data_IF_963146830288
#
_entry.id   IF_963146830288
#
_cell.length_a   1.000
_cell.length_b   1.000
_cell.length_c   1.000
_cell.angle_alpha   90.00
_cell.angle_beta   90.00
_cell.angle_gamma   90.00
#
_symmetry.space_group_name_H-M   'P 1'
#
loop_
_entity.id
_entity.type
_entity.pdbx_description
1 polymer ?
#
# COMPACT_ATOMS: atom_id res chain seq x y z
N UNK A 1 15.44 -28.15 8.82
CA UNK A 1 16.44 -27.64 7.79
C UNK A 1 15.39 -26.18 7.79
N UNK A 2 15.97 -25.23 8.15
CA UNK A 2 14.88 -23.82 8.46
C UNK A 2 14.94 -23.55 6.76
N UNK A 3 13.66 -23.54 6.07
CA UNK A 3 13.57 -22.93 4.82
C UNK A 3 13.86 -21.85 4.61
N UNK A 4 14.97 -21.49 3.55
CA UNK A 4 15.92 -20.46 3.75
C UNK A 4 14.78 -19.57 3.10
N UNK A 5 13.61 -19.87 2.44
CA UNK A 5 12.15 -19.34 1.19
C UNK A 5 11.76 -18.56 2.00
N UNK A 6 11.77 -18.16 3.63
CA UNK A 6 11.04 -17.59 4.65
C UNK A 6 11.54 -16.57 5.16
N UNK A 7 13.22 -16.31 4.51
CA UNK A 7 14.12 -15.17 5.67
C UNK A 7 13.50 -13.76 4.77
N UNK A 8 12.75 -13.05 5.65
CA UNK A 8 12.96 -11.38 5.43
C UNK A 8 14.01 -11.17 4.95
N UNK A 9 14.73 -10.36 4.47
CA UNK A 9 15.63 -9.65 4.12
C UNK A 9 15.56 -8.47 3.75
N UNK A 10 16.40 -7.29 4.67
CA UNK A 10 16.14 -6.03 3.81
C UNK A 10 17.29 -5.33 3.54
N UNK A 11 16.96 -5.10 2.45
CA UNK A 11 17.47 -4.77 1.06
C UNK A 11 17.61 -3.10 0.65
N UNK A 12 18.47 -2.63 -0.10
CA UNK A 12 18.26 -1.01 -0.57
C UNK A 12 19.25 -1.17 -1.96
N UNK A 13 18.29 -0.20 -2.65
CA UNK A 13 19.08 -0.16 -4.29
C UNK A 13 18.62 1.55 -4.42
N UNK A 14 19.55 2.04 -5.28
CA UNK A 14 19.13 3.10 -5.66
C UNK A 14 18.21 3.51 -6.80
N UNK A 15 17.19 4.68 -6.82
CA UNK A 15 16.71 5.19 -7.68
C UNK A 15 17.00 6.56 -8.06
N UNK A 16 16.97 7.09 -8.96
CA UNK A 16 18.11 8.82 -9.33
C UNK A 16 19.22 8.54 -8.13
N UNK A 17 19.18 9.48 -7.82
CA UNK A 17 20.02 10.04 -6.41
C UNK A 17 19.76 9.49 -5.00
N UNK A 18 18.39 8.64 -4.98
CA UNK A 18 17.73 8.31 -3.98
C UNK A 18 18.25 7.10 -3.05
N UNK A 19 18.47 7.14 -2.10
CA UNK A 19 18.43 5.29 -1.73
C UNK A 19 17.17 4.80 -0.76
N UNK A 20 16.44 3.71 -1.55
CA UNK A 20 15.21 2.96 -1.44
C UNK A 20 15.98 1.41 -0.59
N UNK A 21 15.04 1.81 0.37
CA UNK A 21 14.82 0.60 1.24
C UNK A 21 13.73 -0.36 0.89
N UNK A 22 13.72 -1.81 0.85
CA UNK A 22 12.70 -2.75 0.48
C UNK A 22 13.02 -3.77 1.40
N UNK A 23 11.75 -4.61 1.58
CA UNK A 23 11.71 -6.12 2.38
C UNK A 23 11.43 -6.53 1.07
N UNK A 24 12.73 -8.35 1.19
CA UNK A 24 12.41 -9.22 -0.11
C UNK A 24 12.38 -10.65 0.86
N UNK A 25 11.69 -11.55 0.70
CA UNK A 25 11.30 -12.62 0.86
C UNK A 25 10.70 -13.78 -0.26
N UNK A 26 11.44 -15.15 -0.21
CA UNK A 26 11.03 -15.69 -1.58
C UNK A 26 11.95 -15.82 -2.55
N UNK A 27 11.69 -16.94 -3.33
CA UNK A 27 12.83 -16.96 -4.44
C UNK A 27 12.44 -17.72 -5.62
N UNK A 28 10.93 -17.32 -5.74
CA UNK A 28 9.94 -17.95 -7.22
C UNK A 28 10.13 -16.79 -8.23
N UNK A 29 10.68 -17.19 -9.37
CA UNK A 29 10.42 -16.19 -10.55
C UNK A 29 9.20 -15.32 -10.30
N UNK A 30 8.07 -15.48 -10.41
CA UNK A 30 7.14 -14.32 -10.29
C UNK A 30 6.97 -13.59 -8.71
N UNK A 31 6.92 -12.63 -9.05
CA UNK A 31 7.30 -11.31 -7.75
C UNK A 31 5.39 -10.89 -8.15
N UNK A 32 5.65 -10.61 -6.85
CA UNK A 32 4.18 -10.18 -5.89
C UNK A 32 4.74 -8.54 -5.10
N UNK A 33 4.39 -7.48 -5.62
CA UNK A 33 5.33 -6.41 -5.35
C UNK A 33 3.90 -5.84 -3.93
N UNK A 34 4.35 -5.70 -2.89
CA UNK A 34 3.34 -4.58 -1.97
C UNK A 34 4.09 -3.30 -1.83
N UNK A 35 2.57 -2.01 -2.00
CA UNK A 35 2.89 -1.29 -1.72
C UNK A 35 1.89 -0.85 -0.18
N UNK A 36 2.65 0.31 0.36
CA UNK A 36 1.98 0.67 1.83
C UNK A 36 1.18 1.75 1.41
N UNK A 37 0.22 1.99 2.17
CA UNK A 37 -0.36 3.60 2.47
C UNK A 37 0.59 4.60 2.50
N UNK A 38 -0.25 5.76 2.83
CA UNK A 38 0.44 7.05 3.42
C UNK A 38 1.04 7.32 5.06
N UNK A 39 1.87 7.58 4.88
CA UNK A 39 2.79 7.36 6.39
C UNK A 39 3.80 6.19 6.90
N UNK A 40 3.01 5.41 5.77
CA UNK A 40 3.51 3.53 6.39
C UNK A 40 5.05 3.11 5.87
N UNK A 41 4.84 1.70 5.65
CA UNK A 41 6.50 1.60 5.47
C UNK A 41 6.19 -0.21 5.42
N UNK A 42 7.01 -0.76 4.97
CA UNK A 42 7.19 -2.19 4.63
C UNK A 42 6.31 -3.15 5.91
N UNK A 43 6.58 -2.90 6.53
CA UNK A 43 6.69 -3.47 8.48
C UNK A 43 4.84 -3.54 8.06
N UNK A 44 4.01 -2.60 7.53
CA UNK A 44 2.56 -3.31 7.42
C UNK A 44 2.14 -4.56 7.21
N UNK A 45 3.02 -5.41 6.31
CA UNK A 45 2.82 -6.51 5.29
C UNK A 45 3.23 -7.60 6.15
N UNK A 46 4.08 -7.31 7.39
CA UNK A 46 4.83 -8.41 7.76
C UNK A 46 4.06 -9.88 8.03
N UNK A 47 2.99 -9.82 8.44
CA UNK A 47 2.09 -10.78 9.11
C UNK A 47 1.96 -11.56 7.37
N UNK A 48 1.30 -10.84 6.32
CA UNK A 48 0.97 -11.51 5.02
C UNK A 48 2.62 -12.01 3.81
N UNK A 49 3.67 -11.38 4.52
CA UNK A 49 5.21 -11.46 3.47
C UNK A 49 4.89 -13.01 3.61
N UNK A 50 5.41 -13.77 4.97
CA UNK A 50 5.68 -15.40 5.06
C UNK A 50 5.01 -16.12 4.27
N UNK A 51 3.47 -16.23 4.17
CA UNK A 51 2.34 -16.76 3.45
C UNK A 51 2.46 -16.35 2.03
N UNK A 52 3.16 -15.17 1.40
CA UNK A 52 2.97 -15.05 0.34
C UNK A 52 4.64 -15.74 -0.46
N UNK A 53 5.42 -15.55 0.29
CA UNK A 53 6.47 -15.86 -0.20
C UNK A 53 6.96 -17.93 -0.21
N UNK A 54 5.94 -18.12 -0.10
CA UNK A 54 5.70 -19.64 -0.40
C UNK A 54 5.43 -19.81 -1.93
N UNK A 55 5.13 -18.91 -2.32
CA UNK A 55 4.59 -18.69 -3.89
C UNK A 55 5.49 -17.52 -5.04
N UNK A 56 5.70 -16.82 -3.80
CA UNK A 56 6.43 -15.35 -4.53
C UNK A 56 7.79 -15.00 -4.42
N UNK A 57 8.49 -14.38 -5.06
CA UNK A 57 9.65 -13.80 -4.78
C UNK A 57 8.50 -12.19 -4.46
N UNK A 58 8.95 -11.82 -3.25
CA UNK A 58 7.50 -11.01 -2.62
C UNK A 58 8.55 -9.40 -2.28
N UNK A 59 8.54 -8.34 -2.76
CA UNK A 59 9.42 -7.60 -2.87
C UNK A 59 8.32 -6.11 -2.64
N UNK A 60 8.86 -5.28 -1.45
CA UNK A 60 7.71 -4.62 -0.32
C UNK A 60 8.64 -3.22 -0.11
N UNK A 61 8.93 -2.61 -1.38
CA UNK A 61 9.42 -1.26 -0.81
C UNK A 61 8.91 -0.46 0.17
N UNK A 62 9.62 0.70 0.88
CA UNK A 62 9.20 1.58 1.65
C UNK A 62 9.29 2.72 0.65
N UNK A 63 7.84 3.00 0.12
CA UNK A 63 7.60 4.18 -1.00
C UNK A 63 8.61 5.23 -0.61
N UNK A 64 9.45 5.94 -1.66
CA UNK A 64 10.00 7.18 -1.70
C UNK A 64 9.20 8.45 -0.97
N UNK A 65 9.80 8.91 -0.04
CA UNK A 65 9.16 9.88 1.23
C UNK A 65 9.05 9.37 2.43
N UNK A 66 9.05 8.33 2.63
CA UNK A 66 8.31 7.13 3.66
C UNK A 66 9.14 6.00 3.61
N UNK A 67 8.85 5.52 5.14
CA UNK A 67 9.41 4.69 5.83
C UNK A 67 11.37 5.02 6.30
N UNK A 68 11.86 4.10 5.86
CA UNK A 68 13.35 4.72 5.90
C UNK A 68 13.55 4.84 4.68
N UNK A 69 12.78 4.81 3.80
CA UNK A 69 13.59 5.50 2.59
C UNK A 69 13.54 6.79 2.32
N UNK A 70 14.73 7.29 1.42
CA UNK A 70 14.41 8.51 1.22
C UNK A 70 13.73 9.35 1.07
N UNK A 71 14.01 10.82 1.05
CA UNK A 71 12.55 12.09 1.45
C UNK A 71 13.30 12.92 0.91
N UNK A 72 13.28 13.35 -0.90
CA UNK A 72 13.44 14.01 -1.17
C UNK A 72 12.49 15.69 -1.18
N UNK A 73 13.00 16.79 -1.08
CA UNK A 73 12.21 17.57 -1.53
C UNK A 73 11.79 18.22 -2.84
N UNK A 74 10.78 17.40 -2.38
CA UNK A 74 10.21 17.50 -4.12
C UNK A 74 8.40 17.66 -4.12
N UNK A 75 8.16 17.90 -5.19
CA UNK A 75 6.69 17.34 -5.33
C UNK A 75 6.10 16.07 -5.51
N UNK A 76 5.57 15.47 -4.56
CA UNK A 76 4.46 14.25 -4.09
C UNK A 76 3.53 14.04 -4.74
N UNK A 77 3.73 13.85 -6.29
CA UNK A 77 1.89 13.70 -6.93
C UNK A 77 1.97 12.56 -7.44
N UNK A 78 0.99 12.23 -7.85
CA UNK A 78 0.76 10.90 -8.56
C UNK A 78 1.71 10.16 -9.85
N UNK A 79 2.00 11.14 -10.20
CA UNK A 79 2.96 11.22 -11.26
C UNK A 79 4.13 11.12 -10.76
N UNK A 80 4.43 11.58 -10.19
CA UNK A 80 6.04 11.02 -9.26
C UNK A 80 6.13 9.93 -9.17
N UNK A 81 5.44 9.29 -8.29
CA UNK A 81 4.56 8.10 -7.42
C UNK A 81 5.17 7.01 -8.56
N UNK A 82 4.24 7.18 -9.67
CA UNK A 82 4.18 6.16 -10.95
C UNK A 82 5.51 5.98 -11.34
N UNK A 83 6.55 7.53 -11.55
CA UNK A 83 7.85 7.79 -12.12
C UNK A 83 8.77 6.53 -11.42
N UNK A 84 8.92 7.35 -9.84
CA UNK A 84 9.39 6.10 -9.18
C UNK A 84 9.24 4.37 -9.39
N UNK A 85 8.13 4.21 -9.19
CA UNK A 85 7.40 2.88 -9.58
C UNK A 85 8.36 2.38 -10.33
N UNK A 86 8.14 2.80 -11.83
CA UNK A 86 9.34 1.84 -12.68
C UNK A 86 10.28 1.87 -12.91
N UNK A 87 11.08 2.96 -12.33
CA UNK A 87 12.51 3.42 -11.82
C UNK A 87 12.70 2.23 -10.76
N UNK A 88 12.04 1.75 -9.56
CA UNK A 88 12.22 1.10 -8.56
C UNK A 88 12.22 -0.17 -9.23
N UNK A 89 11.13 -0.74 -9.98
CA UNK A 89 11.14 -2.02 -10.63
C UNK A 89 12.58 -2.10 -11.62
N UNK A 90 13.09 -1.48 -12.18
CA UNK A 90 14.52 -1.35 -13.43
C UNK A 90 15.66 -1.99 -11.92
N UNK A 91 15.60 -0.76 -11.00
CA UNK A 91 16.81 -0.75 -10.00
C UNK A 91 16.65 -2.31 -9.22
N UNK A 92 15.58 -3.06 -8.98
CA UNK A 92 15.26 -3.86 -7.85
C UNK A 92 14.87 -5.11 -9.16
N UNK A 93 15.42 -5.13 -10.56
CA UNK A 93 15.59 -6.46 -11.45
C UNK A 93 13.83 -7.61 -11.28
N UNK A 94 12.83 -6.48 -11.07
CA UNK A 94 11.21 -6.66 -11.21
C UNK A 94 11.01 -6.51 -12.17
N UNK A 95 10.35 -7.41 -12.63
CA UNK A 95 9.69 -7.85 -14.47
C UNK A 95 8.40 -8.38 -14.05
N UNK A 96 7.49 -7.15 -14.94
CA UNK A 96 5.93 -7.56 -14.88
C UNK A 96 5.48 -7.93 -13.69
N UNK A 97 5.21 -7.77 -12.67
CA UNK A 97 4.59 -8.21 -11.58
C UNK A 97 3.61 -8.36 -11.43
N UNK A 98 3.05 -9.04 -10.23
CA UNK A 98 1.77 -8.70 -9.72
C UNK A 98 1.92 -7.69 -8.59
N UNK A 99 1.09 -6.40 -8.75
CA UNK A 99 1.02 -5.36 -7.42
C UNK A 99 0.04 -5.48 -6.83
N UNK A 100 -0.25 -5.63 -5.42
CA UNK A 100 -0.77 -5.28 -4.36
C UNK A 100 -0.74 -4.01 -3.37
N UNK A 101 -1.28 -3.28 -3.53
CA UNK A 101 -1.28 -2.23 -2.99
C UNK A 101 -2.42 -1.48 -2.29
N UNK A 102 -2.31 -0.93 -1.15
CA UNK A 102 -3.12 -0.49 0.24
C UNK A 102 -3.22 1.08 0.00
N UNK A 103 -4.60 1.65 0.17
CA UNK A 103 -5.00 3.09 0.54
C UNK A 103 -4.19 3.99 -1.03
N UNK A 104 -2.98 4.82 -0.28
CA UNK A 104 -2.27 5.72 -1.19
C UNK A 104 -1.63 4.51 -2.18
N UNK A 105 -1.22 3.23 -1.40
CA UNK A 105 -0.66 2.60 -2.52
C UNK A 105 -1.07 1.78 -3.42
N UNK A 106 -2.34 1.37 -3.20
CA UNK A 106 -3.27 0.78 -3.97
C UNK A 106 -3.96 2.22 -5.57
N UNK A 107 -4.03 3.63 -4.69
CA UNK A 107 -4.31 5.01 -5.89
C UNK A 107 -2.98 4.42 -6.79
N UNK A 108 -1.81 4.84 -6.57
CA UNK A 108 -0.45 4.75 -7.02
C UNK A 108 -0.64 3.28 -7.65
N UNK A 109 -0.74 2.27 -7.41
CA UNK A 109 -0.87 0.98 -7.94
C UNK A 109 -1.82 1.23 -8.94
N UNK A 110 -2.93 1.67 -9.31
CA UNK A 110 -4.18 1.82 -10.01
C UNK A 110 -3.54 2.77 -11.59
N UNK A 111 -3.02 3.88 -10.54
CA UNK A 111 -1.92 4.99 -11.88
C UNK A 111 -1.05 4.58 -13.05
N UNK A 112 -0.41 3.39 -11.95
CA UNK A 112 1.02 3.02 -12.77
C UNK A 112 0.29 1.89 -13.73
N UNK A 113 -0.63 0.90 -13.32
CA UNK A 113 -0.90 0.06 -14.36
C UNK A 113 -1.89 0.68 -15.14
N UNK A 114 -3.07 1.58 -15.40
CA UNK A 114 -3.55 2.43 -16.02
C UNK A 114 -2.29 2.79 -16.90
N UNK A 115 -1.41 3.20 -17.11
CA UNK A 115 -0.10 3.96 -17.89
C UNK A 115 0.67 2.97 -18.62
N UNK A 116 0.49 1.84 -17.65
CA UNK A 116 1.66 0.72 -18.29
C UNK A 116 0.71 -0.44 -17.86
N UNK A 117 -0.23 -0.92 -18.53
CA UNK A 117 -1.08 -2.24 -18.40
C UNK A 117 -0.21 -3.04 -18.44
N UNK A 118 0.60 -3.54 -19.90
CA UNK A 118 1.29 -4.35 -20.25
C UNK A 118 2.28 -4.69 -19.52
N UNK A 119 3.27 -4.46 -18.16
CA UNK A 119 3.97 -4.03 -17.22
C UNK A 119 3.75 -4.60 -16.51
N UNK A 120 2.29 -5.12 -16.03
CA UNK A 120 1.62 -5.75 -14.61
C UNK A 120 1.22 -7.10 -15.39
N UNK A 121 1.43 -7.90 -14.47
CA UNK A 121 0.52 -9.12 -14.68
C UNK A 121 -0.69 -9.26 -14.23
N UNK A 122 -0.82 -8.95 -12.40
CA UNK A 122 -2.44 -8.57 -12.06
C UNK A 122 -2.51 -7.77 -10.78
N UNK A 123 -3.48 -7.16 -11.03
CA UNK A 123 -3.49 -5.71 -9.90
C UNK A 123 -4.27 -6.29 -8.58
N UNK A 124 -3.11 -6.35 -7.29
CA UNK A 124 -5.06 -6.16 -6.25
C UNK A 124 -4.70 -4.59 -6.17
N UNK A 125 -6.02 -4.50 -5.48
CA UNK A 125 -6.55 -3.49 -4.58
C UNK A 125 -7.05 -3.55 -3.02
N UNK A 126 -6.16 -2.70 -2.24
CA UNK A 126 -6.71 -3.31 -0.68
C UNK A 126 -7.25 -1.57 -0.23
N UNK A 127 -8.48 -1.34 0.24
CA UNK A 127 -9.17 0.28 0.41
C UNK A 127 -8.64 1.03 -0.72
N UNK A 128 -8.46 1.14 -1.74
CA UNK A 128 -7.58 2.38 -2.55
C UNK A 128 -7.77 3.23 -2.25
N UNK A 129 -7.31 4.29 -2.14
CA UNK A 129 -7.84 6.13 -2.24
C UNK A 129 -7.95 6.33 -3.77
N UNK A 130 -8.13 7.90 -4.28
CA UNK A 130 -8.52 8.15 -5.61
C UNK A 130 -9.63 9.00 -5.66
N UNK A 131 -10.68 8.57 -5.01
CA UNK A 131 -12.23 8.54 -5.42
C UNK A 131 -12.75 9.23 -4.31
N UNK A 132 -12.40 9.33 -2.92
CA UNK A 132 -12.97 9.53 -1.74
C UNK A 132 -12.51 11.59 -2.06
N UNK A 133 -13.45 12.42 -1.86
CA UNK A 133 -13.85 13.85 -1.97
C UNK A 133 -13.65 14.72 -0.83
N UNK A 134 -13.85 13.77 0.57
CA UNK A 134 -13.79 14.68 1.89
C UNK A 134 -12.68 13.79 2.95
N UNK A 135 -11.90 14.44 3.59
CA UNK A 135 -11.74 13.17 4.69
C UNK A 135 -12.88 13.38 5.36
N UNK A 136 -12.47 12.12 5.85
CA UNK A 136 -12.83 11.37 7.53
C UNK A 136 -12.24 11.73 8.35
N UNK A 137 -12.95 11.84 9.83
CA UNK A 137 -12.33 11.20 10.95
C UNK A 137 -11.15 10.36 11.13
N UNK A 138 -11.31 9.57 10.93
CA UNK A 138 -10.44 8.56 10.95
C UNK A 138 -8.70 8.83 10.22
N UNK A 139 -9.27 9.35 8.75
CA UNK A 139 -8.30 10.39 8.45
C UNK A 139 -7.47 11.41 8.97
N UNK A 140 -8.67 12.57 9.42
CA UNK A 140 -7.96 13.40 10.11
C UNK A 140 -7.57 13.23 11.22
N UNK A 141 -7.65 12.14 11.66
CA UNK A 141 -6.82 11.83 12.98
C UNK A 141 -5.35 11.22 12.82
N UNK A 142 -5.54 10.54 11.63
CA UNK A 142 -4.41 10.10 11.45
C UNK A 142 -3.36 11.14 10.46
N UNK A 143 -3.71 11.97 9.95
CA UNK A 143 -3.09 13.44 9.69
C UNK A 143 -2.78 14.11 10.99
N UNK A 144 -3.53 14.00 11.83
CA UNK A 144 -2.89 14.87 13.22
C UNK A 144 -1.72 14.14 13.92
N UNK A 145 -1.69 12.29 13.78
CA UNK A 145 -1.17 11.86 14.01
C UNK A 145 0.35 11.79 13.29
N UNK A 146 0.61 11.82 12.20
CA UNK A 146 1.60 12.45 11.59
C UNK A 146 2.07 13.58 11.94
N UNK A 147 1.35 14.80 11.80
CA UNK A 147 1.81 15.88 11.91
C UNK A 147 2.77 16.31 14.06
N UNK A 148 1.75 15.60 14.42
CA UNK A 148 2.39 15.82 15.83
C UNK A 148 2.39 14.14 16.71
N UNK A 149 3.72 13.71 15.84
CA UNK A 149 4.38 12.53 17.22
C UNK A 149 3.81 12.07 17.91
N UNK A 150 3.66 11.52 18.58
CA UNK A 150 3.50 11.24 19.76
C UNK A 150 2.76 9.70 19.96
N UNK A 151 2.34 9.26 21.64
CA UNK A 151 1.53 7.85 21.88
C UNK A 151 -0.01 8.01 21.74
N UNK A 152 0.40 9.07 22.91
CA UNK A 152 -1.20 9.06 22.37
C UNK A 152 -2.55 9.65 20.89
N UNK A 153 -1.59 9.95 20.32
CA UNK A 153 -2.31 10.53 18.99
C UNK A 153 -2.06 9.54 17.88
N UNK A 154 -1.15 8.32 18.29
CA UNK A 154 -0.87 7.14 17.03
C UNK A 154 -1.66 6.49 17.67
N UNK A 155 -1.79 6.47 18.89
CA UNK A 155 -3.07 5.09 19.50
C UNK A 155 -4.02 5.17 19.02
N UNK A 156 -4.58 6.70 19.40
CA UNK A 156 -6.35 7.15 18.98
C UNK A 156 -6.40 7.07 16.82
N UNK A 157 -5.52 7.30 16.41
CA UNK A 157 -5.59 7.14 15.16
C UNK A 157 -5.48 5.66 14.23
N UNK A 158 -4.60 4.99 14.88
CA UNK A 158 -4.74 3.47 14.68
C UNK A 158 -6.05 2.86 15.49
N UNK A 159 -6.17 3.01 16.75
CA UNK A 159 -7.99 2.38 16.96
C UNK A 159 -8.87 3.05 15.92
N UNK A 160 -9.11 4.66 15.58
CA UNK A 160 -10.30 4.94 14.63
C UNK A 160 -9.72 3.79 13.47
N UNK A 161 -9.14 3.92 12.80
CA UNK A 161 -8.56 3.08 11.51
C UNK A 161 -9.02 1.85 11.63
N UNK A 162 -8.22 1.02 12.65
CA UNK A 162 -9.10 -0.66 12.60
C UNK A 162 -10.63 -0.60 12.45
N UNK A 163 -11.16 0.15 13.29
CA UNK A 163 -12.68 0.58 13.58
C UNK A 163 -13.23 -0.69 14.71
N UNK A 164 -12.63 -1.72 15.02
CA UNK A 164 -12.83 -2.64 15.51
C UNK A 164 -12.71 -2.75 16.94
N UNK A 165 -12.24 -1.80 17.82
CA UNK A 165 -12.02 -1.58 19.38
C UNK A 165 -10.70 -2.88 19.44
N UNK A 166 -10.15 -3.18 18.89
CA UNK A 166 -9.12 -4.07 19.06
C UNK A 166 -7.38 -3.12 19.02
N UNK A 167 -6.69 -3.93 20.22
CA UNK A 167 -5.65 -3.39 20.60
C UNK A 167 -4.70 -3.11 19.86
N UNK A 168 -4.61 -2.09 19.56
CA UNK A 168 -3.09 -1.87 18.73
C UNK A 168 -1.79 -2.09 19.12
N UNK A 169 -0.87 -3.03 18.54
CA UNK A 169 0.52 -3.86 19.19
C UNK A 169 1.43 -2.34 18.70
N UNK A 170 1.56 -1.79 19.96
CA UNK A 170 2.55 -0.41 20.54
C UNK A 170 3.69 -0.56 19.19
N UNK A 171 4.31 -1.44 19.16
CA UNK A 171 5.37 -1.87 17.89
C UNK A 171 5.11 -1.15 16.63
N UNK A 172 3.49 -0.91 16.21
CA UNK A 172 3.44 -0.64 14.89
C UNK A 172 2.73 1.22 15.24
N UNK A 173 2.84 1.03 16.15
CA UNK A 173 2.22 3.14 17.20
C UNK A 173 3.90 3.39 17.01
N UNK A 174 4.65 3.24 17.41
CA UNK A 174 6.34 3.59 18.31
C UNK A 174 6.98 3.30 17.13
N UNK A 175 6.97 2.49 16.28
CA UNK A 175 7.59 2.54 14.54
C UNK A 175 6.70 3.52 13.64
N UNK A 176 5.70 4.06 13.88
CA UNK A 176 5.30 5.34 13.53
C UNK A 176 5.23 6.11 13.39
N UNK A 177 5.24 6.92 15.19
CA UNK A 177 5.97 7.89 15.59
C UNK A 177 7.83 7.91 15.71
N UNK A 178 8.26 7.08 15.14
CA UNK A 178 9.68 6.63 15.20
C UNK A 178 9.73 7.58 13.69
N UNK A 179 9.43 6.92 12.68
CA UNK A 179 9.49 7.36 11.00
C UNK A 179 8.90 8.49 10.98
N UNK A 180 7.71 9.25 11.61
CA UNK A 180 7.33 10.53 11.34
C UNK A 180 8.30 11.79 11.78
N UNK A 181 9.26 11.24 13.29
CA UNK A 181 10.46 12.46 13.39
C UNK A 181 11.22 12.15 12.37
N UNK A 182 11.90 10.80 11.63
CA UNK A 182 12.71 11.16 10.61
C UNK A 182 12.61 12.68 9.76
N UNK A 183 13.62 12.72 9.48
CA UNK A 183 14.54 14.34 8.29
C UNK A 183 13.37 14.46 7.02
N UNK A 184 12.76 15.42 7.27
CA UNK A 184 11.69 15.11 5.82
C UNK A 184 9.90 15.29 6.02
N UNK A 185 9.93 13.68 6.93
CA UNK A 185 9.04 13.03 6.84
C UNK A 185 7.66 13.43 6.92
N UNK A 186 7.53 14.88 7.46
CA UNK A 186 6.01 15.74 7.80
C UNK A 186 6.29 16.59 6.55
N UNK A 187 7.61 16.40 5.97
CA UNK A 187 7.19 17.25 4.79
C UNK A 187 6.60 16.34 3.13
N UNK A 188 7.17 15.36 3.17
CA UNK A 188 6.93 14.07 2.20
C UNK A 188 5.60 14.02 2.65
N UNK A 189 4.92 14.29 4.10
CA UNK A 189 3.17 13.87 3.39
C UNK A 189 2.59 14.40 3.76
N UNK A 190 2.92 15.90 3.99
CA UNK A 190 2.55 16.97 3.58
C UNK A 190 2.27 17.39 2.21
N UNK A 191 3.04 17.10 1.98
CA UNK A 191 3.81 17.57 0.32
C UNK A 191 2.90 16.56 -0.64
N UNK A 192 2.45 14.93 0.17
CA UNK A 192 1.75 13.95 -0.69
C UNK A 192 0.33 13.87 -0.71
N UNK A 193 -0.34 14.48 0.46
CA UNK A 193 -1.59 15.46 0.70
C UNK A 193 -2.05 16.45 -0.02
N UNK A 194 -1.31 17.65 -0.43
CA UNK A 194 -1.66 18.16 -0.89
C UNK A 194 -1.24 17.80 -2.77
N UNK A 195 -0.57 16.79 -3.12
CA UNK A 195 -0.30 16.14 -4.56
C UNK A 195 -2.06 15.32 -4.37
N UNK A 196 -2.00 15.12 -3.82
CA UNK A 196 -3.81 13.87 -4.08
C UNK A 196 -5.07 14.90 -3.89
N UNK A 197 -4.45 15.95 -2.88
CA UNK A 197 -5.69 16.84 -2.94
C UNK A 197 -6.17 17.39 -4.78
N UNK A 198 -4.66 17.50 -5.39
CA UNK A 198 -4.67 18.70 -6.54
C UNK A 198 -5.09 17.67 -7.83
N UNK A 199 -4.78 16.03 -7.57
CA UNK A 199 -5.43 15.19 -8.36
C UNK A 199 -6.49 15.09 -8.45
N UNK A 200 -6.90 14.73 -10.37
CA UNK A 200 -8.13 14.60 -10.48
C UNK A 200 -8.52 13.47 -9.88
N UNK A 201 -9.84 13.29 -9.78
CA UNK A 201 -10.47 11.66 -9.32
C UNK A 201 -9.81 10.72 -10.09
N UNK A 202 -9.48 9.96 -9.98
CA UNK A 202 -8.64 8.48 -10.72
C UNK A 202 -9.58 7.74 -11.71
N UNK A 203 -11.26 8.13 -11.55
CA UNK A 203 -12.00 7.17 -12.32
C UNK A 203 -12.06 7.04 -14.00
N UNK A 204 -11.71 7.97 -14.50
CA UNK A 204 -10.78 8.00 -15.88
C UNK A 204 -10.33 7.09 -16.23
N UNK A 205 -9.30 7.00 -15.68
CA UNK A 205 -7.85 6.43 -15.46
C UNK A 205 -8.13 4.96 -15.00
N UNK A 206 -8.76 4.61 -14.18
CA UNK A 206 -9.60 3.22 -13.94
C UNK A 206 -9.97 2.73 -14.97
N UNK A 207 -10.90 3.18 -15.93
CA UNK A 207 -11.59 2.84 -17.40
C UNK A 207 -10.17 2.03 -18.07
N UNK A 208 -8.90 2.66 -18.22
CA UNK A 208 -7.99 2.06 -18.96
C UNK A 208 -7.34 1.08 -18.53
N UNK A 209 -7.56 0.27 -17.15
CA UNK A 209 -6.99 -0.71 -16.65
C UNK A 209 -7.44 -2.01 -17.24
N UNK A 210 -6.97 -2.46 -17.97
CA UNK A 210 -7.37 -3.68 -18.70
C UNK A 210 -6.45 -5.08 -18.26
N UNK A 211 -5.90 -5.09 -17.04
CA UNK A 211 -5.16 -5.69 -16.18
C UNK A 211 -6.46 -6.88 -15.57
N UNK A 212 -6.11 -8.07 -15.44
CA UNK A 212 -7.07 -8.83 -14.31
C UNK A 212 -6.63 -8.10 -12.62
N UNK A 213 -8.33 -7.11 -12.37
CA UNK A 213 -7.91 -6.89 -10.80
C UNK A 213 -8.76 -7.53 -9.95
N UNK A 214 -8.31 -7.62 -8.62
CA UNK A 214 -9.10 -8.01 -7.57
C UNK A 214 -9.24 -6.85 -7.19
N UNK A 215 -10.58 -6.43 -6.40
CA UNK A 215 -10.70 -5.41 -5.14
C UNK A 215 -10.68 -5.87 -3.78
N UNK A 216 -10.06 -5.40 -2.74
CA UNK A 216 -10.34 -6.19 -0.96
C UNK A 216 -11.05 -5.17 -0.08
N UNK A 217 -11.96 -5.28 0.42
CA UNK A 217 -12.35 -4.01 1.18
C UNK A 217 -12.70 -4.30 2.77
N UNK A 218 -12.14 -3.94 3.32
CA UNK A 218 -13.03 -4.05 4.74
C UNK A 218 -14.35 -3.20 4.96
N UNK A 219 -15.72 -4.48 5.34
CA UNK A 219 -16.59 -3.59 5.65
C UNK A 219 -16.64 -2.75 6.33
N UNK A 220 -16.31 -2.46 7.65
CA UNK A 220 -16.08 -1.08 8.74
C UNK A 220 -15.27 -0.34 8.41
N UNK A 221 -14.61 -0.27 6.86
CA UNK A 221 -13.73 1.06 6.65
C UNK A 221 -13.92 2.11 7.41
N UNK A 222 -13.33 2.82 7.66
CA UNK A 222 -13.71 4.34 9.03
C UNK A 222 -12.87 5.31 8.49
N UNK A 223 -11.51 5.00 7.61
CA UNK A 223 -10.63 5.80 6.60
C UNK A 223 -11.09 6.18 5.13
N UNK A 224 -12.06 4.95 4.34
CA UNK A 224 -12.02 5.50 3.37
C UNK A 224 -13.39 3.78 3.03
N UNK A 225 -14.29 4.93 3.10
CA UNK A 225 -15.79 3.58 3.22
C UNK A 225 -15.92 3.09 2.38
N UNK A 226 -16.33 1.60 2.64
CA UNK A 226 -16.83 0.53 1.59
C UNK A 226 -17.34 0.80 0.12
N UNK A 227 -18.41 1.57 0.17
CA UNK A 227 -19.39 2.43 -0.27
C UNK A 227 -18.35 2.79 -1.68
N UNK A 228 -17.35 3.42 -1.63
CA UNK A 228 -16.41 3.87 -2.59
C UNK A 228 -15.62 2.82 -3.54
N UNK A 229 -15.77 1.90 -3.16
CA UNK A 229 -15.42 0.07 -4.00
C UNK A 229 -16.71 0.03 -5.27
N UNK A 230 -17.69 0.71 -5.46
CA UNK A 230 -18.89 0.47 -6.28
C UNK A 230 -18.02 1.68 -7.84
N UNK A 231 -16.97 3.05 -6.99
CA UNK A 231 -16.37 3.77 -8.47
C UNK A 231 -15.55 2.71 -9.11
N UNK A 232 -14.83 1.78 -8.32
CA UNK A 232 -13.82 1.27 -9.23
C UNK A 232 -14.35 0.16 -9.75
N UNK A 233 -15.27 -0.48 -8.93
CA UNK A 233 -15.94 -2.30 -9.54
C UNK A 233 -17.24 -1.63 -11.18
N UNK A 234 -17.39 -0.31 -10.74
CA UNK A 234 -18.10 0.26 -12.33
C UNK A 234 -17.29 0.48 -13.41
N UNK A 235 -16.07 1.08 -13.16
CA UNK A 235 -15.27 1.71 -13.82
C UNK A 235 -13.73 0.72 -14.70
N UNK A 236 -13.48 -0.39 -13.74
CA UNK A 236 -12.52 -1.85 -14.31
C UNK A 236 -13.28 -2.38 -15.29
N UNK A 237 -13.16 -2.92 -15.86
CA UNK A 237 -13.56 -3.94 -16.99
C UNK A 237 -13.62 -5.54 -16.58
N UNK A 238 -12.66 -5.38 -16.05
CA UNK A 238 -12.15 -7.07 -15.49
C UNK A 238 -11.77 -7.23 -13.99
N UNK A 239 -12.78 -6.85 -13.34
CA UNK A 239 -12.51 -6.71 -11.89
C UNK A 239 -13.47 -7.44 -11.22
N UNK A 240 -12.89 -8.22 -9.92
CA UNK A 240 -13.66 -9.01 -8.76
C UNK A 240 -13.27 -8.59 -7.47
N UNK A 241 -14.40 -8.53 -7.05
CA UNK A 241 -14.28 -7.64 -5.59
C UNK A 241 -14.63 -8.78 -4.60
N UNK A 242 -13.81 -8.78 -3.18
CA UNK A 242 -13.99 -9.17 -2.08
C UNK A 242 -14.08 -8.41 -1.03
N UNK A 243 -15.25 -8.47 -0.39
CA UNK A 243 -15.62 -7.46 0.90
C UNK A 243 -14.89 -8.43 2.12
N UNK A 244 -14.42 -7.76 3.72
CA UNK A 244 -14.10 -8.41 4.44
C UNK A 244 -14.61 -8.15 5.67
N UNK A 245 -15.71 -8.86 6.10
CA UNK A 245 -16.72 -8.67 7.26
C UNK A 245 -15.60 -8.28 8.59
N UNK A 246 -16.51 -7.40 9.35
CA UNK A 246 -15.71 -7.28 10.72
C UNK A 246 -14.65 -7.09 10.46
N UNK A 247 -14.03 -6.01 9.58
CA UNK A 247 -12.51 -5.35 9.15
C UNK A 247 -12.56 -3.50 8.57
N UNK A 248 -11.44 -3.06 9.54
CA UNK A 248 -11.39 -1.74 9.29
C UNK A 248 -10.69 -1.74 7.50
N UNK A 249 -9.62 -0.67 8.14
CA UNK A 249 -8.75 0.27 6.85
C UNK A 249 -7.58 -1.12 6.41
N UNK A 250 -7.00 -2.01 7.53
CA UNK A 250 -6.47 -2.59 6.66
C UNK A 250 -6.03 -4.29 7.41
N UNK A 251 -7.04 -4.93 6.33
CA UNK A 251 -7.81 -6.15 6.58
C UNK A 251 -6.81 -7.15 6.64
N UNK A 252 -5.80 -7.00 5.95
CA UNK A 252 -4.45 -7.57 5.75
C UNK A 252 -3.28 -7.42 7.26
N UNK A 253 -3.60 -6.82 8.03
CA UNK A 253 -3.04 -6.50 9.38
C UNK A 253 -4.28 -7.68 9.76
N UNK A 254 -5.36 -7.20 10.28
CA UNK A 254 -6.40 -7.73 10.78
C UNK A 254 -6.67 -9.35 11.13
N UNK A 255 -7.26 -9.43 9.68
CA UNK A 255 -7.59 -11.57 8.89
C UNK A 255 -6.42 -11.57 7.81
N UNK A 256 -5.17 -11.89 8.29
CA UNK A 256 -3.59 -11.88 7.29
C UNK A 256 -4.07 -13.32 7.08
N UNK A 257 -4.33 -14.56 7.28
CA UNK A 257 -4.77 -15.64 6.99
C UNK A 257 -6.13 -15.05 5.61
N UNK A 258 -6.44 -14.90 6.05
CA UNK A 258 -8.20 -14.96 5.34
C UNK A 258 -7.90 -13.85 3.91
N UNK A 259 -7.02 -12.87 4.28
CA UNK A 259 -6.96 -12.08 3.12
C UNK A 259 -5.95 -12.43 2.50
N UNK A 260 -4.48 -13.68 2.60
CA UNK A 260 -3.73 -13.76 1.82
C UNK A 260 -4.81 -14.93 0.88
N UNK A 261 -5.49 -15.66 1.74
CA UNK A 261 -5.74 -16.76 1.23
C UNK A 261 -6.46 -16.10 -0.14
N UNK A 262 -7.78 -14.87 0.02
CA UNK A 262 -8.17 -14.75 -0.97
C UNK A 262 -7.17 -13.82 -2.28
N UNK A 263 -6.06 -13.16 -1.93
CA UNK A 263 -5.38 -13.00 -3.02
C UNK A 263 -4.99 -13.99 -3.56
N UNK A 264 -4.12 -15.49 -3.50
CA UNK A 264 -3.58 -16.00 -4.14
C UNK A 264 -4.92 -17.03 -4.25
N UNK A 265 -5.81 -17.05 -4.05
CA UNK A 265 -7.02 -17.61 -5.09
C UNK A 265 -7.29 -17.23 -6.37
N UNK A 266 -6.78 -15.68 -6.27
CA UNK A 266 -7.30 -14.64 -7.43
C UNK A 266 -6.20 -14.94 -8.01
N UNK A 267 -4.31 -15.19 -7.80
CA UNK A 267 -3.15 -15.03 -8.39
C UNK A 267 -2.81 -16.04 -8.77
N UNK A 268 -3.08 -17.28 -8.15
CA UNK A 268 -2.45 -18.58 -8.76
C UNK A 268 -3.31 -19.06 -9.80
N UNK A 269 -3.09 -20.19 -10.63
CA UNK A 269 -3.66 -20.58 -11.52
C UNK A 269 -4.74 -21.92 -11.08
N UNK A 270 -6.13 -21.66 -11.27
CA UNK A 270 -7.52 -22.83 -10.79
C UNK A 270 -6.31 -24.45 -11.19
#
# INVERSE_FOLDING_TARGET
MINDSKIMEEKFVHVDDNKIRYLESGNSKKTLVLLHGLGASAERWTAVIPIFAEHFRVVVPDLIGFGYSDKPLTDYTLDFFSNFLEKFFIASNVDRPIILGSSLGGQISAEYTSTHPQNVEKLILTSPSGVMKQATPALDAYMMAAMYPNEQNAKNAFELMEGSGEEIDEKITDGFIERMRLPNAKLAFMSTILGLKNAEIITKKLQSIITPTLIIWGSDDPVIPIQHADEFLAAISDCRFFRMDNCGHTPYVQKPTLFASKVLDFVLPN
#
